data_IF_591900413650
#
_entry.id   IF_591900413650
#
_cell.length_a   1.000
_cell.length_b   1.000
_cell.length_c   1.000
_cell.angle_alpha   90.00
_cell.angle_beta   90.00
_cell.angle_gamma   90.00
#
_symmetry.space_group_name_H-M   'P 1'
#
loop_
_entity.id
_entity.type
_entity.pdbx_description
1 polymer ?
#
# COMPACT_ATOMS: atom_id res chain seq x y z
N UNK A 1 -12.86 -10.53 -4.80
CA UNK A 1 -11.12 -10.27 -4.98
C UNK A 1 -10.17 -11.31 -4.70
N UNK A 2 -10.77 -12.33 -4.06
CA UNK A 2 -9.73 -13.88 -3.54
C UNK A 2 -8.86 -13.42 -2.50
N UNK A 3 -9.05 -12.07 -1.72
CA UNK A 3 -7.91 -11.84 -0.53
C UNK A 3 -8.42 -12.39 0.73
N UNK A 4 -7.66 -12.07 1.99
CA UNK A 4 -8.00 -13.04 2.92
C UNK A 4 -9.09 -12.24 3.99
N UNK A 5 -9.86 -12.66 4.57
CA UNK A 5 -10.96 -12.40 5.55
C UNK A 5 -10.91 -11.63 6.66
N UNK A 6 -11.17 -10.24 6.54
CA UNK A 6 -10.83 -9.21 7.67
C UNK A 6 -11.92 -9.56 8.56
N UNK A 7 -11.73 -9.28 9.41
CA UNK A 7 -12.70 -9.75 11.09
C UNK A 7 -12.80 -7.83 11.13
N UNK A 8 -14.46 -8.24 10.98
CA UNK A 8 -15.30 -6.43 11.33
C UNK A 8 -15.56 -6.14 12.67
N UNK A 9 -15.72 -5.09 12.64
CA UNK A 9 -16.48 -4.30 13.91
C UNK A 9 -17.13 -3.25 13.54
N UNK A 10 -18.77 -3.53 13.45
CA UNK A 10 -19.54 -2.28 13.56
C UNK A 10 -19.49 -1.43 15.09
N UNK A 11 -20.10 -0.06 14.44
CA UNK A 11 -20.09 0.90 15.63
C UNK A 11 -19.09 2.18 15.71
N UNK A 12 -18.85 2.26 14.61
CA UNK A 12 -18.32 4.02 13.66
C UNK A 12 -19.26 5.04 14.03
N UNK A 13 -18.88 5.84 14.67
CA UNK A 13 -19.81 6.98 14.73
C UNK A 13 -19.28 8.10 13.66
N UNK A 14 -20.51 8.33 13.31
CA UNK A 14 -20.20 9.60 12.06
C UNK A 14 -20.21 11.11 12.64
N UNK A 15 -19.13 12.30 12.74
CA UNK A 15 -19.56 13.26 13.09
C UNK A 15 -20.58 14.16 12.51
N UNK A 16 -20.76 15.12 13.33
CA UNK A 16 -22.55 15.73 12.35
C UNK A 16 -21.75 16.83 11.38
N UNK A 17 -20.34 17.62 11.36
CA UNK A 17 -19.89 18.14 10.41
C UNK A 17 -18.68 17.96 9.98
N UNK A 18 -17.74 17.96 9.53
CA UNK A 18 -16.88 18.99 9.41
C UNK A 18 -15.29 19.48 10.32
N UNK A 19 -16.34 19.47 11.25
CA UNK A 19 -15.15 20.62 12.47
C UNK A 19 -14.39 19.50 12.71
N UNK A 20 -14.27 18.20 12.76
CA UNK A 20 -13.19 17.16 13.54
C UNK A 20 -12.31 16.74 12.17
N UNK A 21 -12.49 17.51 10.81
CA UNK A 21 -11.91 16.58 9.50
C UNK A 21 -10.42 17.03 9.86
N UNK A 22 -9.64 16.32 9.89
CA UNK A 22 -7.45 16.38 9.84
C UNK A 22 -7.57 17.89 8.69
N UNK A 23 -6.34 18.02 9.21
CA UNK A 23 -5.82 18.90 7.83
C UNK A 23 -5.39 18.52 6.84
N UNK A 24 -5.83 18.55 5.89
CA UNK A 24 -4.69 18.65 4.67
C UNK A 24 -3.42 18.13 4.85
N UNK A 25 -2.39 17.07 4.29
CA UNK A 25 -1.62 17.10 4.18
C UNK A 25 -0.77 15.82 5.12
N UNK A 26 -1.28 14.92 5.43
CA UNK A 26 -1.42 13.44 6.28
C UNK A 26 -1.56 12.71 5.97
N UNK A 27 -1.97 12.32 4.66
CA UNK A 27 -1.84 11.46 3.26
C UNK A 27 -0.08 11.10 2.96
N UNK A 28 0.30 10.03 2.44
CA UNK A 28 1.66 9.86 1.77
C UNK A 28 1.72 10.46 0.70
N UNK A 29 2.60 10.44 0.35
CA UNK A 29 2.69 10.44 -1.30
C UNK A 29 3.74 9.83 -1.95
N UNK A 30 3.35 9.57 -3.36
CA UNK A 30 3.93 8.78 -3.95
C UNK A 30 5.37 8.74 -4.29
N UNK A 31 5.99 10.15 -4.29
CA UNK A 31 7.04 10.48 -4.46
C UNK A 31 8.13 10.77 -3.33
N UNK A 32 7.57 10.28 -2.13
CA UNK A 32 8.19 10.48 -0.70
C UNK A 32 9.54 9.29 -0.67
N UNK A 33 10.68 10.15 0.47
CA UNK A 33 11.49 9.00 1.29
C UNK A 33 11.03 8.07 1.83
N UNK A 34 11.72 6.49 2.10
CA UNK A 34 11.37 5.53 3.14
C UNK A 34 10.99 6.59 4.73
N UNK A 35 11.78 7.48 5.10
CA UNK A 35 11.92 8.19 6.32
C UNK A 35 10.65 8.42 6.32
N UNK A 36 9.82 9.40 5.23
CA UNK A 36 8.56 10.26 4.88
C UNK A 36 7.60 9.11 5.11
N UNK A 37 7.80 7.76 4.29
CA UNK A 37 6.42 6.81 4.77
C UNK A 37 6.42 6.41 5.71
N UNK A 38 8.10 6.01 7.18
CA UNK A 38 7.82 5.95 8.34
C UNK A 38 7.29 6.74 9.04
N UNK A 39 6.99 7.61 8.70
CA UNK A 39 6.62 9.00 9.65
C UNK A 39 5.47 8.99 9.78
N UNK A 40 5.01 8.65 8.34
CA UNK A 40 3.57 8.77 8.55
C UNK A 40 2.80 7.54 8.96
N UNK A 41 3.24 6.54 8.80
CA UNK A 41 2.63 5.41 9.29
C UNK A 41 2.90 4.90 10.74
N UNK A 42 4.07 5.31 11.03
CA UNK A 42 4.19 5.48 12.41
C UNK A 42 3.38 6.01 13.91
N UNK A 43 3.24 7.26 13.01
CA UNK A 43 2.21 8.05 13.81
C UNK A 43 0.90 7.59 13.97
N UNK A 44 0.65 6.42 13.60
CA UNK A 44 -0.55 5.38 13.46
C UNK A 44 -0.32 4.28 13.79
N UNK A 45 0.47 4.39 14.84
CA UNK A 45 0.94 3.33 15.38
C UNK A 45 1.27 1.70 14.82
N UNK A 46 1.74 2.00 13.05
CA UNK A 46 2.07 1.04 12.53
C UNK A 46 3.66 0.81 12.70
N UNK A 47 4.41 -0.69 12.46
CA UNK A 47 6.11 -0.97 12.28
C UNK A 47 5.58 -1.34 10.50
N UNK A 48 7.15 -1.57 10.32
CA UNK A 48 7.89 -1.71 9.05
C UNK A 48 7.23 -3.02 8.28
N UNK A 49 6.63 -4.07 8.70
CA UNK A 49 6.05 -4.94 8.65
C UNK A 49 4.99 -4.93 8.29
N UNK A 50 4.10 -4.41 8.86
CA UNK A 50 3.05 -3.41 8.98
C UNK A 50 2.73 -2.61 7.62
N UNK A 51 3.73 -1.35 7.44
CA UNK A 51 3.62 -0.62 6.58
C UNK A 51 3.89 -1.64 5.21
N UNK A 52 4.59 -2.38 4.73
CA UNK A 52 5.09 -3.62 3.97
C UNK A 52 3.66 -3.76 3.15
N UNK A 53 3.28 -4.49 3.93
CA UNK A 53 2.20 -5.31 3.72
C UNK A 53 0.66 -4.41 3.64
N UNK A 54 0.45 -3.60 4.24
CA UNK A 54 -0.55 -2.17 3.44
C UNK A 54 -0.22 -1.93 2.19
N UNK A 55 0.89 -1.30 1.95
CA UNK A 55 1.64 -1.12 0.82
C UNK A 55 1.23 -1.89 -0.45
N UNK A 56 1.10 -3.62 -0.43
CA UNK A 56 0.87 -4.64 -0.75
C UNK A 56 -0.70 -4.67 -1.43
N UNK A 57 -1.58 -3.63 -0.78
CA UNK A 57 -2.67 -3.30 -1.42
C UNK A 57 -2.58 -3.53 -2.82
N UNK A 58 -1.49 -2.61 -3.28
CA UNK A 58 -1.19 -2.46 -4.66
C UNK A 58 -1.30 -3.10 -5.45
N UNK A 59 -1.58 -4.34 -4.69
CA UNK A 59 -1.79 -5.83 -5.79
C UNK A 59 -2.85 -5.35 -6.48
N UNK A 60 -4.04 -4.48 -6.36
CA UNK A 60 -5.21 -4.37 -6.72
C UNK A 60 -5.19 -2.90 -7.71
N UNK A 61 -6.00 -2.84 -8.61
CA UNK A 61 -6.61 -1.00 -9.22
C UNK A 61 -5.04 -1.05 -9.87
N UNK A 62 -5.49 0.76 -10.00
CA UNK A 62 -4.59 1.31 -11.34
C UNK A 62 -4.63 3.09 -10.65
N UNK A 63 -3.23 3.26 -10.83
CA UNK A 63 -3.08 4.98 -10.70
C UNK A 63 -3.97 5.14 -12.25
N UNK A 64 -4.88 6.86 -12.14
CA UNK A 64 -5.27 8.00 -13.09
C UNK A 64 -4.98 9.32 -13.03
N UNK A 65 -4.15 9.52 -14.27
CA UNK A 65 -3.60 10.98 -14.18
C UNK A 65 -5.03 11.85 -13.98
N UNK A 66 -5.96 11.67 -13.86
CA UNK A 66 -7.12 12.61 -14.05
C UNK A 66 -7.19 12.96 -12.34
N UNK A 67 -6.97 11.57 -11.45
CA UNK A 67 -6.77 11.66 -10.13
C UNK A 67 -5.51 11.77 -9.21
N UNK A 68 -4.48 11.32 -9.67
CA UNK A 68 -3.47 11.03 -8.99
C UNK A 68 -2.22 11.60 -9.83
N UNK A 69 -2.31 11.45 -10.93
CA UNK A 69 -0.87 12.31 -11.85
C UNK A 69 -0.66 11.34 -12.85
N UNK A 70 -0.08 10.05 -11.83
CA UNK A 70 -0.04 8.96 -12.31
C UNK A 70 -0.72 8.40 -13.30
N UNK A 71 -0.44 6.90 -13.90
CA UNK A 71 -0.98 6.43 -14.92
C UNK A 71 -0.72 5.11 -15.20
N UNK A 72 -1.82 3.99 -14.65
CA UNK A 72 -0.96 2.70 -15.03
C UNK A 72 -1.77 1.51 -14.00
N UNK A 73 -1.05 0.04 -14.16
CA UNK A 73 -1.81 -1.02 -13.52
C UNK A 73 -0.70 -1.48 -12.62
N UNK A 74 -0.46 -1.98 -11.08
CA UNK A 74 0.78 -2.06 -11.01
C UNK A 74 0.82 -4.10 -11.13
N UNK A 75 -0.35 -4.62 -11.50
CA UNK A 75 -0.48 -6.38 -12.14
C UNK A 75 -0.82 -6.38 -12.86
N UNK A 76 -0.64 -7.45 -13.44
CA UNK A 76 -1.57 -7.97 -14.51
C UNK A 76 -3.61 -8.33 -14.32
N UNK A 77 -3.52 -9.06 -13.03
CA UNK A 77 -4.56 -8.96 -12.30
C UNK A 77 -4.97 -8.02 -11.61
N UNK A 78 -5.33 -6.39 -12.09
CA UNK A 78 -5.52 -5.60 -11.01
C UNK A 78 -7.16 -6.23 -9.99
N UNK A 79 -8.15 -7.00 -10.25
CA UNK A 79 -9.02 -7.30 -9.32
C UNK A 79 -8.64 -8.25 -8.75
N UNK A 80 -7.63 -9.01 -8.58
CA UNK A 80 -7.15 -10.27 -7.64
C UNK A 80 -6.87 -9.70 -6.89
N UNK A 81 -6.93 -9.88 -5.62
CA UNK A 81 -5.72 -9.76 -4.53
C UNK A 81 -4.47 -10.95 -4.22
N UNK A 82 -3.29 -10.40 -4.67
CA UNK A 82 -2.25 -11.72 -4.26
C UNK A 82 -0.85 -11.18 -3.95
N UNK A 83 0.19 -11.69 -3.76
CA UNK A 83 1.14 -11.41 -3.80
C UNK A 83 2.02 -10.80 -4.55
N UNK A 84 1.10 -10.87 -5.90
CA UNK A 84 2.12 -10.66 -7.51
C UNK A 84 2.89 -9.39 -7.46
N UNK A 85 2.26 -8.31 -6.65
CA UNK A 85 2.69 -6.73 -6.38
C UNK A 85 4.51 -6.91 -6.15
N UNK A 86 4.30 -7.60 -4.64
CA UNK A 86 5.94 -7.97 -3.94
C UNK A 86 6.47 -8.97 -5.06
N UNK A 87 6.24 -9.69 -5.71
CA UNK A 87 7.22 -10.78 -6.75
C UNK A 87 7.64 -9.93 -8.22
N UNK A 88 6.79 -9.33 -8.84
CA UNK A 88 6.69 -8.85 -9.64
C UNK A 88 8.21 -7.41 -9.46
N UNK A 89 7.80 -6.67 -8.21
CA UNK A 89 8.61 -5.54 -7.35
C UNK A 89 10.72 -6.29 -8.15
N UNK A 90 10.34 -7.81 -7.46
CA UNK A 90 11.52 -8.56 -6.98
C UNK A 90 11.79 -9.21 -8.70
N UNK A 91 10.99 -9.62 -9.40
CA UNK A 91 11.02 -10.16 -10.78
C UNK A 91 11.68 -9.34 -11.79
N UNK A 92 10.84 -7.81 -11.78
CA UNK A 92 10.95 -7.37 -13.47
C UNK A 92 12.27 -6.67 -12.79
N UNK A 93 12.41 -6.16 -14.10
CA UNK A 93 13.17 -5.01 -14.34
C UNK A 93 12.54 -3.74 -14.95
N UNK A 94 12.88 -2.80 -14.13
CA UNK A 94 12.21 -1.50 -14.17
C UNK A 94 12.85 -0.04 -14.27
N UNK A 95 12.54 0.74 -15.43
CA UNK A 95 13.23 1.63 -15.72
C UNK A 95 11.97 2.74 -15.53
N UNK A 96 12.55 3.87 -15.64
CA UNK A 96 11.94 5.52 -15.42
C UNK A 96 11.25 5.60 -16.88
N UNK A 97 9.81 5.67 -16.52
CA UNK A 97 8.86 6.15 -17.93
C UNK A 97 8.99 7.45 -18.27
N UNK A 98 9.90 7.70 -19.65
CA UNK A 98 9.47 9.02 -20.61
C UNK A 98 7.98 9.52 -21.02
N UNK A 99 7.33 10.36 -20.07
CA UNK A 99 6.35 10.89 -20.40
C UNK A 99 6.21 12.24 -19.83
N UNK A 100 5.02 13.16 -19.42
CA UNK A 100 4.73 14.15 -19.13
C UNK A 100 3.80 14.31 -17.78
N UNK A 101 3.79 13.09 -17.14
CA UNK A 101 3.28 13.05 -15.74
C UNK A 101 4.27 12.81 -14.86
N UNK A 102 4.55 12.87 -13.52
CA UNK A 102 5.15 12.61 -12.98
C UNK A 102 6.01 11.51 -12.83
N UNK A 103 7.30 11.53 -12.26
CA UNK A 103 8.32 10.50 -12.15
C UNK A 103 7.40 9.23 -11.37
N UNK A 104 7.34 8.00 -12.72
CA UNK A 104 7.17 6.94 -12.12
C UNK A 104 7.98 5.69 -12.97
N UNK A 105 7.68 4.78 -12.51
CA UNK A 105 8.64 3.23 -13.24
C UNK A 105 7.51 2.90 -14.57
N UNK A 106 8.05 1.81 -15.04
CA UNK A 106 7.27 0.66 -16.10
C UNK A 106 8.45 -0.17 -15.84
N UNK A 107 8.04 -1.49 -16.26
CA UNK A 107 8.35 -2.70 -16.42
C UNK A 107 9.12 -2.91 -17.88
N UNK A 108 10.47 -3.04 -17.77
CA UNK A 108 11.12 -2.92 -19.44
C UNK A 108 10.58 -4.02 -20.34
N UNK A 109 10.12 -4.87 -19.79
CA UNK A 109 9.54 -6.17 -21.04
C UNK A 109 8.49 -6.04 -21.29
N UNK A 110 7.11 -5.62 -20.66
CA UNK A 110 6.07 -5.44 -21.88
C UNK A 110 5.64 -3.83 -21.83
N UNK A 111 6.07 -2.79 -20.85
CA UNK A 111 6.01 -1.49 -21.00
C UNK A 111 4.48 -1.08 -20.04
N UNK A 112 3.75 -2.35 -19.66
CA UNK A 112 2.27 -2.31 -19.05
C UNK A 112 2.00 -2.19 -17.64
N UNK A 113 3.21 -2.15 -16.89
CA UNK A 113 3.17 -2.22 -15.19
C UNK A 113 3.92 -1.03 -14.54
N UNK A 114 3.23 -0.51 -13.72
CA UNK A 114 3.64 0.41 -12.90
C UNK A 114 4.16 0.31 -12.25
N UNK A 115 5.30 1.12 -11.23
CA UNK A 115 5.34 1.32 -9.72
C UNK A 115 5.77 2.61 -9.42
N UNK A 116 4.99 3.20 -8.62
CA UNK A 116 5.94 4.16 -8.14
C UNK A 116 6.76 4.67 -7.36
N UNK A 117 7.49 5.70 -7.18
CA UNK A 117 8.95 5.95 -6.97
C UNK A 117 8.95 4.88 -4.89
N UNK A 118 7.46 5.36 -4.22
CA UNK A 118 7.31 4.81 -3.02
C UNK A 118 7.23 3.58 -3.10
N UNK A 119 6.88 2.63 -4.29
CA UNK A 119 6.98 1.35 -4.47
C UNK A 119 8.26 0.59 -4.31
N UNK A 120 9.17 1.12 -5.68
CA UNK A 120 10.84 1.17 -6.00
C UNK A 120 11.27 0.88 -4.55
N UNK A 121 10.93 2.34 -3.69
CA UNK A 121 11.77 2.27 -2.40
C UNK A 121 11.70 0.98 -1.30
N UNK A 122 10.57 0.40 -1.74
CA UNK A 122 10.43 -1.03 -0.44
C UNK A 122 11.78 -1.72 -1.35
N UNK A 123 12.11 -2.10 -2.17
CA UNK A 123 13.07 -2.82 -2.28
C UNK A 123 14.28 -2.21 -2.33
N UNK A 124 14.54 -0.61 -2.33
CA UNK A 124 16.13 0.09 -1.91
C UNK A 124 16.01 0.56 -0.64
N UNK A 125 15.17 0.18 0.14
CA UNK A 125 15.60 0.63 1.69
C UNK A 125 15.73 -0.68 2.50
N UNK A 126 16.87 -1.15 2.87
CA UNK A 126 16.97 -2.61 3.48
C UNK A 126 15.83 -3.17 4.47
N UNK A 127 15.39 -2.55 5.71
CA UNK A 127 14.59 -2.88 6.24
C UNK A 127 13.69 -3.31 5.64
N UNK A 128 12.65 -2.60 4.69
CA UNK A 128 11.25 -2.58 4.37
C UNK A 128 11.68 -4.29 3.04
N UNK A 129 12.69 -4.21 2.33
CA UNK A 129 13.30 -5.22 1.65
C UNK A 129 13.31 -6.48 2.49
N UNK A 130 13.03 -6.58 3.29
CA UNK A 130 13.22 -8.01 4.03
C UNK A 130 11.76 -8.59 4.02
N UNK A 131 10.41 -7.89 4.28
CA UNK A 131 9.23 -7.81 4.23
C UNK A 131 9.00 -8.11 2.78
N UNK A 132 9.38 -7.56 1.56
CA UNK A 132 9.22 -7.31 0.91
C UNK A 132 9.53 -9.06 0.46
N UNK A 133 10.61 -9.44 0.09
CA UNK A 133 11.73 -11.09 -0.14
C UNK A 133 10.54 -11.58 0.73
N UNK A 134 10.04 -11.68 2.22
CA UNK A 134 8.95 -12.37 2.97
C UNK A 134 7.92 -12.65 2.19
N UNK A 135 6.97 -11.92 1.66
CA UNK A 135 5.84 -11.46 0.82
C UNK A 135 5.62 -12.29 -0.49
N UNK A 136 6.96 -11.79 -1.36
CA UNK A 136 6.75 -12.93 -2.55
C UNK A 136 7.08 -14.18 -2.30
N UNK A 137 7.93 -14.35 -1.24
CA UNK A 137 7.88 -16.28 -1.23
C UNK A 137 6.94 -16.83 -0.80
N UNK A 138 6.13 -16.15 -0.01
CA UNK A 138 4.90 -16.52 1.21
C UNK A 138 3.54 -15.82 0.61
N UNK A 139 3.18 -15.88 0.06
CA UNK A 139 1.76 -14.99 -0.14
C UNK A 139 0.48 -15.36 0.84
N UNK A 140 0.53 -16.66 1.57
CA UNK A 140 -0.56 -16.99 2.86
C UNK A 140 -0.42 -15.78 3.74
N UNK A 141 1.53 -15.76 4.25
CA UNK A 141 1.63 -15.29 5.13
C UNK A 141 1.74 -13.35 4.88
N UNK A 142 1.76 -12.99 4.03
CA UNK A 142 1.23 -11.73 3.19
C UNK A 142 -0.28 -11.76 3.73
N UNK A 143 -1.20 -12.27 3.31
CA UNK A 143 -2.75 -11.98 3.45
C UNK A 143 -2.95 -12.05 5.27
N UNK A 144 -2.47 -13.10 5.74
CA UNK A 144 -2.17 -13.18 7.07
C UNK A 144 -1.74 -11.68 7.92
N UNK A 145 -0.55 -11.01 7.74
CA UNK A 145 -0.63 -9.62 7.67
C UNK A 145 -1.26 -8.62 7.51
N UNK A 146 -1.43 -8.89 5.79
CA UNK A 146 -2.48 -7.65 5.51
C UNK A 146 -3.50 -7.53 6.23
N UNK A 147 -4.25 -8.64 6.55
CA UNK A 147 -5.67 -9.11 7.20
C UNK A 147 -5.57 -8.30 8.17
N UNK A 148 -4.44 -8.62 9.82
CA UNK A 148 -4.23 -8.40 10.52
C UNK A 148 -3.94 -6.30 10.73
N UNK A 149 -3.25 -6.08 9.76
CA UNK A 149 -2.93 -4.46 9.84
C UNK A 149 -4.16 -3.79 9.00
N UNK A 150 -4.50 -4.11 7.97
CA UNK A 150 -5.77 -3.39 7.52
C UNK A 150 -6.81 -3.36 8.32
N UNK A 151 -7.45 -4.31 9.57
CA UNK A 151 -8.23 -4.62 10.53
C UNK A 151 -8.01 -3.56 11.43
N UNK A 152 -6.68 -3.19 12.03
CA UNK A 152 -6.15 -2.68 12.93
C UNK A 152 -5.90 -0.83 12.48
N UNK A 153 -6.04 -0.75 11.17
CA UNK A 153 -6.07 0.40 10.13
C UNK A 153 -7.65 0.77 10.38
N UNK A 154 -8.63 0.01 10.19
CA UNK A 154 -10.04 0.51 10.20
C UNK A 154 -10.46 0.30 11.16
N UNK A 155 -9.62 0.07 12.45
CA UNK A 155 -10.62 0.18 13.93
C UNK A 155 -9.84 1.66 14.61
N UNK A 156 -8.43 2.52 14.21
CA UNK A 156 -7.78 3.04 14.57
C UNK A 156 -8.92 4.48 15.31
N UNK A 157 -8.88 4.95 16.18
CA UNK A 157 -9.36 6.29 16.72
C UNK A 157 -10.85 5.74 17.59
N UNK A 158 -11.38 4.20 17.44
CA UNK A 158 -12.44 3.93 17.57
C UNK A 158 -12.92 3.64 19.14
N UNK A 159 -13.17 3.75 19.87
CA UNK A 159 -13.48 3.50 21.57
C UNK A 159 -14.27 2.27 21.15
N UNK A 160 -13.97 1.17 21.20
CA UNK A 160 -14.95 -0.28 21.26
C UNK A 160 -14.93 -0.31 23.07
N UNK A 161 -16.35 -0.38 23.52
CA UNK A 161 -16.68 -0.82 24.89
C UNK A 161 -16.17 -2.16 24.71
N UNK A 162 -15.25 -1.92 26.68
CA UNK A 162 -15.29 -3.53 27.06
C UNK A 162 -15.99 -4.54 26.64
N UNK A 163 -15.85 -5.73 26.03
CA UNK A 163 -16.94 -6.89 26.20
C UNK A 163 -16.85 -7.49 27.38
N UNK A 164 -17.83 -7.78 28.44
CA UNK A 164 -18.44 -8.01 29.16
C UNK A 164 -18.54 -9.42 29.39
#
# INVERSE_FOLDING_TARGET
MGGPIIKWRHGRVDFENGKNSPPSNRLPSASQDAQSIRFAFYRMGFNDREIVALIGAHSLGRCHTDRSGFEGQWTLTPTTFSNEFFRGLLEDTWEKRNWQGPTQFEDVQTKSLLRLPSDILLIEDPQFKVYVVEYANNGSQFAVDFANAFGKLLELGVDFPATY
#
